data_IF_460729536962
#
_entry.id   IF_460729536962
#
_cell.length_a   1.000
_cell.length_b   1.000
_cell.length_c   1.000
_cell.angle_alpha   90.00
_cell.angle_beta   90.00
_cell.angle_gamma   90.00
#
_symmetry.space_group_name_H-M   'P 1'
#
loop_
_entity.id
_entity.type
_entity.pdbx_description
1 polymer ?
#
# COMPACT_ATOMS: atom_id res chain seq x y z
N UNK A 1 -11.60 -15.74 18.87
CA UNK A 1 -11.19 -15.68 17.93
C UNK A 1 -9.70 -14.91 17.01
N UNK A 2 -9.03 -15.58 17.14
CA UNK A 2 -7.77 -15.01 16.51
C UNK A 2 -7.84 -14.63 15.50
N UNK A 3 -7.31 -13.27 15.09
CA UNK A 3 -7.15 -12.45 13.73
C UNK A 3 -6.17 -13.22 13.03
N UNK A 4 -6.32 -13.24 11.39
CA UNK A 4 -4.93 -13.73 11.21
C UNK A 4 -3.93 -13.17 10.88
N UNK A 5 -2.30 -13.31 10.90
CA UNK A 5 -1.41 -12.85 11.04
C UNK A 5 -1.12 -11.94 10.13
N UNK A 6 -2.47 -11.74 9.04
CA UNK A 6 -2.46 -10.82 8.29
C UNK A 6 -2.24 -9.42 8.43
N UNK A 7 -1.31 -8.73 7.58
CA UNK A 7 -0.75 -7.04 7.59
C UNK A 7 -2.12 -6.99 7.58
N UNK A 8 -2.55 -5.72 8.48
CA UNK A 8 -3.71 -4.66 8.54
C UNK A 8 -3.44 -3.88 7.33
N UNK A 9 -4.37 -3.40 7.12
CA UNK A 9 -4.23 -2.16 6.14
C UNK A 9 -5.54 -1.41 6.23
N UNK A 10 -5.96 -0.44 6.06
CA UNK A 10 -7.24 0.74 6.00
C UNK A 10 -6.83 1.78 4.49
N UNK A 11 -7.98 2.23 4.20
CA UNK A 11 -8.55 3.53 2.90
C UNK A 11 -9.28 3.85 3.03
N UNK A 12 -9.32 5.20 2.44
CA UNK A 12 -10.31 6.00 2.31
C UNK A 12 -10.04 7.15 0.93
N UNK A 13 -10.95 7.03 0.29
CA UNK A 13 -10.92 7.99 -0.74
C UNK A 13 -11.38 9.59 -0.60
N UNK A 14 -10.73 10.67 -1.30
CA UNK A 14 -11.32 11.67 -1.51
C UNK A 14 -11.83 11.59 -3.02
N UNK A 15 -12.01 12.91 -3.72
CA UNK A 15 -12.56 12.98 -4.86
C UNK A 15 -11.63 12.86 -5.86
N UNK A 16 -10.29 12.90 -5.51
CA UNK A 16 -9.65 12.85 -6.50
C UNK A 16 -8.02 12.40 -6.56
N UNK A 17 -8.25 11.03 -4.93
CA UNK A 17 -7.08 10.63 -4.77
C UNK A 17 -7.54 9.53 -3.32
N UNK A 18 -6.78 8.02 -3.80
CA UNK A 18 -6.93 7.16 -2.93
C UNK A 18 -6.33 6.88 -1.89
N UNK A 19 -6.51 7.00 -0.87
CA UNK A 19 -5.08 6.77 0.31
C UNK A 19 -5.44 5.60 0.97
N UNK A 20 -4.16 4.82 0.53
CA UNK A 20 -4.29 3.24 1.59
C UNK A 20 -3.12 3.53 2.65
N UNK A 21 -3.15 3.05 3.70
CA UNK A 21 -2.77 2.65 5.31
C UNK A 21 -2.35 1.32 5.67
N UNK A 22 -1.19 1.06 4.86
CA UNK A 22 -0.77 -0.79 5.46
C UNK A 22 -0.22 -0.19 6.83
N UNK A 23 -0.79 -1.50 7.89
CA UNK A 23 0.22 -1.51 9.15
C UNK A 23 1.14 -2.84 9.38
N UNK A 24 2.14 -2.33 9.09
CA UNK A 24 3.17 -3.42 9.39
C UNK A 24 4.00 -3.62 10.06
N UNK A 25 4.48 -4.38 10.73
CA UNK A 25 5.31 -5.18 11.90
C UNK A 25 6.58 -5.33 11.47
N UNK A 26 7.65 -4.06 11.80
CA UNK A 26 9.05 -4.12 11.27
C UNK A 26 9.40 -3.84 10.01
N UNK A 27 8.54 -2.76 9.14
CA UNK A 27 9.37 -2.50 7.86
C UNK A 27 9.93 -1.50 7.90
N UNK A 28 11.07 -1.80 6.94
CA UNK A 28 11.99 -0.25 6.87
C UNK A 28 11.53 -0.03 5.05
N UNK A 29 11.98 0.94 4.90
CA UNK A 29 11.25 1.97 3.38
C UNK A 29 12.20 0.88 2.43
N UNK A 30 13.66 0.42 2.83
CA UNK A 30 13.95 -0.61 1.66
C UNK A 30 13.34 -2.16 1.61
N UNK A 31 12.18 -2.02 2.65
CA UNK A 31 11.95 -3.91 2.44
C UNK A 31 9.94 -3.15 2.06
N UNK A 32 9.70 -2.13 1.77
CA UNK A 32 8.91 -1.66 0.99
C UNK A 32 8.82 -1.60 -0.38
N UNK A 33 7.78 -1.77 -1.68
CA UNK A 33 8.03 -1.76 -2.67
C UNK A 33 6.52 -1.74 -3.30
N UNK A 34 6.35 -0.23 -3.46
CA UNK A 34 4.76 -0.05 -4.07
C UNK A 34 5.27 0.02 -5.67
N UNK A 35 4.24 -0.29 -6.13
CA UNK A 35 4.21 -0.32 -7.53
C UNK A 35 2.66 0.06 -8.32
N UNK A 36 2.61 0.86 -9.07
CA UNK A 36 1.53 1.44 -9.63
C UNK A 36 1.27 1.06 -10.74
N UNK A 37 0.46 0.90 -11.41
CA UNK A 37 -0.39 0.48 -12.51
C UNK A 37 -1.50 1.05 -13.21
N UNK A 38 -1.89 1.23 -14.19
CA UNK A 38 -2.91 1.81 -14.96
C UNK A 38 -4.36 1.87 -13.74
N UNK A 39 -5.04 0.54 -13.22
CA UNK A 39 -5.72 0.43 -12.53
C UNK A 39 -5.80 -0.55 -10.85
N UNK A 40 -4.16 -0.85 -10.84
CA UNK A 40 -3.83 -1.41 -10.00
C UNK A 40 -2.52 -0.51 -9.19
N UNK A 41 -3.01 -1.25 -7.85
CA UNK A 41 -1.62 -0.84 -6.70
C UNK A 41 -1.14 -2.41 -6.05
N UNK A 42 0.08 -2.80 -6.43
CA UNK A 42 1.04 -4.08 -5.94
C UNK A 42 1.85 -3.17 -4.72
N UNK A 43 1.52 -3.76 -3.72
CA UNK A 43 2.84 -3.60 -2.52
C UNK A 43 3.63 -4.71 -2.42
N UNK A 44 4.48 -4.76 -2.42
CA UNK A 44 5.01 -6.15 -1.94
C UNK A 44 5.96 -5.98 -0.76
N UNK A 45 6.03 -6.18 0.46
CA UNK A 45 6.78 -6.06 1.93
C UNK A 45 7.24 -7.45 2.16
N UNK A 46 8.51 -6.86 2.26
CA UNK A 46 10.08 -7.92 2.44
C UNK A 46 9.76 -8.12 4.39
N UNK A 47 9.41 -8.98 4.69
CA UNK A 47 8.95 -9.07 6.50
C UNK A 47 10.79 -9.50 6.57
N UNK A 48 11.34 -9.53 7.37
CA UNK A 48 12.91 -10.42 7.74
C UNK A 48 12.22 -11.41 8.74
N UNK A 49 11.01 -12.00 8.89
CA UNK A 49 10.33 -13.24 8.99
C UNK A 49 10.10 -14.19 7.85
N UNK A 50 10.73 -14.53 6.45
CA UNK A 50 10.02 -15.13 5.27
C UNK A 50 9.16 -14.96 4.92
N UNK A 51 8.06 -14.51 5.73
CA UNK A 51 6.87 -14.53 4.53
C UNK A 51 7.19 -12.79 4.22
N UNK A 52 6.83 -13.17 2.83
CA UNK A 52 7.39 -11.77 1.66
C UNK A 52 5.33 -11.74 1.09
N UNK A 53 5.02 -10.61 1.95
CA UNK A 53 3.46 -10.20 1.85
C UNK A 53 3.56 -9.11 0.49
N UNK A 54 2.35 -9.54 -0.26
CA UNK A 54 1.69 -9.17 -1.40
C UNK A 54 0.65 -8.74 -0.97
N UNK A 55 0.14 -7.54 -1.32
CA UNK A 55 -1.44 -6.46 -1.15
C UNK A 55 -1.30 -6.09 -2.81
N UNK A 56 -2.29 -6.53 -3.53
CA UNK A 56 -3.18 -6.42 -4.14
C UNK A 56 -4.28 -5.79 -4.54
N UNK A 57 -4.46 -4.79 -5.10
CA UNK A 57 -5.74 -3.43 -4.69
C UNK A 57 -5.64 -3.22 -6.03
N UNK A 58 -7.25 -3.56 -7.12
CA UNK A 58 -7.57 -3.10 -7.73
C UNK A 58 -8.34 -2.07 -7.63
N UNK A 59 -8.41 -1.17 -7.98
CA UNK A 59 -9.05 0.49 -8.74
C UNK A 59 -9.96 1.14 -9.15
N UNK A 60 -11.10 1.20 -8.95
CA UNK A 60 -12.26 1.37 -9.71
C UNK A 60 -11.88 2.14 -11.31
N UNK A 61 -11.56 3.19 -10.79
CA UNK A 61 -10.79 4.52 -11.57
C UNK A 61 -9.17 4.62 -12.20
N UNK A 62 -8.67 4.55 -13.39
CA UNK A 62 -8.03 4.97 -13.60
C UNK A 62 -7.01 5.69 -12.58
N UNK A 63 -5.33 5.47 -12.82
CA UNK A 63 -4.85 6.23 -11.91
C UNK A 63 -3.74 6.75 -12.84
N UNK A 64 -2.58 7.56 -12.34
CA UNK A 64 -2.04 7.95 -12.14
C UNK A 64 -0.73 7.76 -11.74
N UNK A 65 0.12 6.66 -12.09
CA UNK A 65 1.58 6.02 -11.37
C UNK A 65 2.60 7.23 -11.16
N UNK A 66 2.41 8.29 -12.14
CA UNK A 66 3.61 8.83 -12.25
C UNK A 66 3.58 9.90 -10.71
N UNK A 67 2.02 10.37 -10.16
CA UNK A 67 1.60 11.36 -8.96
C UNK A 67 1.46 10.27 -8.44
N UNK A 68 1.01 9.27 -8.28
CA UNK A 68 1.19 8.35 -6.86
C UNK A 68 2.26 7.86 -6.38
N UNK A 69 2.01 8.22 -5.06
CA UNK A 69 3.32 8.45 -4.21
C UNK A 69 3.21 7.39 -2.92
N UNK A 70 4.09 6.84 -2.17
CA UNK A 70 4.06 6.38 -0.96
C UNK A 70 5.22 6.70 -0.23
N UNK A 71 4.57 6.54 1.08
CA UNK A 71 5.13 7.14 2.56
C UNK A 71 5.60 6.34 3.45
N UNK A 72 7.14 5.96 3.95
CA UNK A 72 6.75 5.25 5.34
C UNK A 72 7.06 5.99 6.80
N UNK A 73 5.25 6.21 6.88
CA UNK A 73 5.47 7.05 8.22
C UNK A 73 6.42 6.39 9.72
N UNK A 74 6.24 5.14 9.59
CA UNK A 74 7.10 4.57 10.81
C UNK A 74 7.53 2.99 10.22
N UNK A 75 8.40 2.36 11.27
CA UNK A 75 8.39 0.81 11.01
C UNK A 75 6.88 -0.03 11.65
N UNK A 76 5.88 0.81 11.27
CA UNK A 76 4.39 0.26 11.86
C UNK A 76 3.19 0.84 11.12
N UNK A 77 3.82 1.28 10.10
CA UNK A 77 2.72 2.18 9.11
C UNK A 77 3.30 2.29 7.94
N UNK A 78 2.77 2.65 6.38
CA UNK A 78 2.90 2.54 5.19
C UNK A 78 1.56 3.26 4.70
N UNK A 79 2.16 4.68 3.96
CA UNK A 79 0.74 5.70 3.74
C UNK A 79 1.20 5.57 2.46
N UNK A 80 0.61 4.99 1.50
CA UNK A 80 0.12 4.91 0.01
C UNK A 80 -0.94 6.17 -0.62
N UNK A 81 -0.29 7.18 -1.24
CA UNK A 81 -0.94 8.22 -1.65
C UNK A 81 -1.40 7.46 -3.31
N UNK A 82 -2.40 7.31 -3.64
CA UNK A 82 -2.87 6.92 -4.96
C UNK A 82 -3.51 8.15 -5.76
N UNK A 83 -3.19 9.15 -6.60
CA UNK A 83 -3.63 9.75 -7.70
C UNK A 83 -4.91 9.60 -9.03
N UNK A 84 -5.72 9.65 -8.73
CA UNK A 84 -6.88 9.35 -9.67
C UNK A 84 -6.84 10.06 -11.13
N UNK A 85 -7.05 9.15 -12.12
CA UNK A 85 -7.12 9.76 -13.45
C UNK A 85 -8.22 10.29 -13.58
N UNK A 86 -8.89 11.42 -13.36
CA UNK A 86 -10.27 11.96 -13.94
C UNK A 86 -10.52 11.33 -15.55
#
# INVERSE_FOLDING_TARGET
MAWPSKIKYDWYQTDSHVIVTIMIKHAKEDDVNITFSEKELNASLKLSSEENYKLKLHLLHSIVPEQSLFKVLSTKYVAVKIEQAQ
#
